data_IF_517436224737
#
_entry.id   IF_517436224737
#
_cell.length_a   1.000
_cell.length_b   1.000
_cell.length_c   1.000
_cell.angle_alpha   90.00
_cell.angle_beta   90.00
_cell.angle_gamma   90.00
#
_symmetry.space_group_name_H-M   'P 1'
#
loop_
_entity.id
_entity.type
_entity.pdbx_description
1 polymer ?
#
# COMPACT_ATOMS: atom_id res chain seq x y z
N UNK A 1 -17.79 -27.76 27.61
CA UNK A 1 -18.86 -27.44 27.40
C UNK A 1 -19.78 -28.81 26.53
N UNK A 2 -20.37 -29.41 27.15
CA UNK A 2 -21.23 -30.66 26.03
C UNK A 2 -22.32 -29.76 25.27
N UNK A 3 -22.09 -29.82 23.86
CA UNK A 3 -23.09 -29.40 22.68
C UNK A 3 -24.44 -30.00 23.16
N UNK A 4 -25.41 -29.39 22.92
CA UNK A 4 -26.80 -29.55 23.13
C UNK A 4 -27.11 -29.97 21.83
N UNK A 5 -27.75 -31.38 22.27
CA UNK A 5 -28.58 -32.05 21.46
C UNK A 5 -30.03 -31.39 20.34
N UNK A 6 -29.97 -31.65 19.05
CA UNK A 6 -31.05 -30.88 18.28
C UNK A 6 -32.27 -31.38 18.87
N UNK A 7 -32.69 -31.91 19.65
CA UNK A 7 -34.45 -31.89 20.40
C UNK A 7 -33.94 -31.02 21.26
N UNK A 8 -33.32 -30.84 21.96
CA UNK A 8 -33.67 -29.52 22.89
C UNK A 8 -33.47 -27.96 22.60
N UNK A 9 -33.12 -28.18 20.99
CA UNK A 9 -33.56 -26.32 19.98
C UNK A 9 -35.02 -26.31 20.06
N UNK A 10 -35.16 -25.12 20.44
CA UNK A 10 -36.83 -24.67 19.46
C UNK A 10 -36.60 -24.23 18.45
N UNK A 11 -37.82 -23.98 17.85
CA UNK A 11 -38.25 -23.94 16.51
C UNK A 11 -36.87 -24.01 15.28
N UNK A 12 -36.46 -24.88 14.71
CA UNK A 12 -35.25 -24.59 13.80
C UNK A 12 -34.87 -23.88 13.16
N UNK A 13 -35.74 -22.79 12.17
CA UNK A 13 -35.49 -21.50 11.78
C UNK A 13 -35.08 -20.68 12.55
N UNK A 14 -35.44 -20.67 13.92
CA UNK A 14 -34.78 -19.65 14.58
C UNK A 14 -33.33 -19.82 14.86
N UNK A 15 -32.64 -21.24 14.83
CA UNK A 15 -31.82 -21.56 15.39
C UNK A 15 -30.67 -21.32 14.39
N UNK A 16 -31.47 -21.48 12.67
CA UNK A 16 -30.53 -21.18 11.75
C UNK A 16 -30.63 -19.49 11.38
N UNK A 17 -31.61 -18.91 12.16
CA UNK A 17 -31.39 -17.34 11.75
C UNK A 17 -30.18 -16.93 12.99
N UNK A 18 -30.09 -17.79 14.47
CA UNK A 18 -29.26 -17.68 15.14
C UNK A 18 -28.03 -17.99 15.24
N UNK A 19 -27.70 -18.94 13.72
CA UNK A 19 -26.43 -19.24 13.40
C UNK A 19 -25.73 -18.53 12.32
N UNK A 20 -26.71 -17.91 11.27
CA UNK A 20 -26.87 -16.75 10.37
C UNK A 20 -26.00 -15.48 10.68
N UNK A 21 -26.90 -15.08 11.84
CA UNK A 21 -26.64 -14.09 12.52
C UNK A 21 -25.35 -14.35 13.37
N UNK A 22 -24.65 -15.05 14.01
CA UNK A 22 -23.78 -15.22 14.58
C UNK A 22 -22.41 -15.49 13.43
N UNK A 23 -22.81 -16.17 12.54
CA UNK A 23 -21.63 -16.09 10.74
C UNK A 23 -21.91 -14.78 10.23
N UNK A 24 -22.63 -13.26 10.42
CA UNK A 24 -22.66 -11.88 10.21
C UNK A 24 -22.28 -11.57 10.86
N UNK A 25 -22.69 -11.71 11.95
CA UNK A 25 -21.78 -10.77 13.49
C UNK A 25 -20.04 -11.34 13.16
N UNK A 26 -19.71 -12.44 13.24
CA UNK A 26 -18.38 -12.81 12.95
C UNK A 26 -17.80 -12.11 11.41
N UNK A 27 -18.45 -12.71 10.58
CA UNK A 27 -18.17 -11.74 9.05
C UNK A 27 -18.07 -10.34 9.76
N UNK A 28 -18.84 -9.20 9.95
CA UNK A 28 -18.74 -8.04 10.49
C UNK A 28 -17.04 -8.25 11.53
N UNK A 29 -17.09 -8.43 12.12
CA UNK A 29 -15.80 -8.63 12.88
C UNK A 29 -14.80 -8.64 12.35
N UNK A 30 -14.51 -9.84 11.49
CA UNK A 30 -13.32 -9.99 10.24
C UNK A 30 -13.27 -8.29 9.48
N UNK A 31 -14.45 -8.07 9.00
CA UNK A 31 -14.03 -7.23 8.08
C UNK A 31 -14.04 -5.48 8.85
N UNK A 32 -13.91 -5.86 9.69
CA UNK A 32 -13.20 -4.38 10.33
C UNK A 32 -12.02 -4.09 9.94
N UNK A 33 -11.60 -3.19 8.87
CA UNK A 33 -10.63 -2.85 8.64
C UNK A 33 -9.93 -2.43 9.85
N UNK A 34 -9.11 -2.92 9.92
CA UNK A 34 -8.37 -2.27 11.80
C UNK A 34 -8.05 -0.82 11.61
N UNK A 35 -8.44 0.50 12.17
CA UNK A 35 -8.57 1.39 12.52
C UNK A 35 -7.16 1.64 12.72
N UNK A 36 -5.95 0.76 12.71
CA UNK A 36 -4.43 0.62 12.95
C UNK A 36 -3.64 0.44 11.68
N UNK A 37 -3.78 0.03 10.58
CA UNK A 37 -3.20 -0.60 9.37
C UNK A 37 -2.36 -1.94 9.58
N UNK A 38 -2.47 -2.28 10.26
CA UNK A 38 -2.34 -3.73 10.25
C UNK A 38 -3.00 -4.74 9.69
N UNK A 39 -2.72 -5.19 8.06
CA UNK A 39 -3.21 -6.42 7.35
C UNK A 39 -3.74 -7.57 8.11
N UNK A 40 -4.64 -8.47 8.12
CA UNK A 40 -5.01 -9.53 8.58
C UNK A 40 -5.44 -10.41 7.74
N UNK A 41 -4.87 -11.59 7.48
CA UNK A 41 -5.11 -12.80 6.43
C UNK A 41 -5.44 -14.17 7.59
N UNK A 42 -6.50 -14.39 7.43
CA UNK A 42 -7.04 -16.00 8.40
C UNK A 42 -7.33 -15.97 9.56
N UNK A 43 -6.43 -14.90 10.21
CA UNK A 43 -6.64 -14.81 11.48
C UNK A 43 -5.08 -14.70 12.44
N UNK A 44 -3.83 -14.49 10.87
CA UNK A 44 -2.50 -14.45 11.07
C UNK A 44 -2.21 -12.62 10.89
N UNK A 45 -1.49 -12.19 11.75
CA UNK A 45 -0.80 -11.05 10.73
C UNK A 45 0.12 -10.95 10.49
N UNK A 46 0.02 -9.98 9.48
CA UNK A 46 0.94 -10.33 7.83
C UNK A 46 1.60 -9.13 7.37
N UNK A 47 1.00 -8.07 7.90
CA UNK A 47 2.04 -6.73 8.21
C UNK A 47 1.68 -5.76 9.35
N UNK A 48 2.72 -5.88 9.95
CA UNK A 48 2.60 -4.87 11.26
C UNK A 48 2.13 -3.31 10.78
N UNK A 49 1.51 -2.79 12.11
CA UNK A 49 1.12 -1.21 11.17
C UNK A 49 2.47 -0.39 10.99
N UNK A 50 3.91 -0.53 11.97
CA UNK A 50 4.76 -0.16 11.87
C UNK A 50 5.76 -0.45 9.72
N UNK A 51 5.12 -1.52 9.40
CA UNK A 51 5.86 -2.12 8.12
C UNK A 51 4.96 -1.39 6.99
N UNK A 52 3.72 -1.09 7.51
CA UNK A 52 2.36 -0.12 6.84
C UNK A 52 2.98 1.39 6.85
N UNK A 53 3.56 1.59 8.13
CA UNK A 53 3.82 3.08 7.62
C UNK A 53 4.90 3.11 6.89
N UNK A 54 6.04 2.42 7.01
CA UNK A 54 7.39 2.34 6.18
C UNK A 54 7.11 2.12 4.81
N UNK A 55 6.05 1.38 4.74
CA UNK A 55 5.40 0.94 3.27
C UNK A 55 4.92 2.57 2.08
N UNK A 56 4.07 3.53 3.48
CA UNK A 56 3.49 4.35 2.99
C UNK A 56 4.38 5.40 2.75
N UNK A 57 5.41 5.54 3.42
CA UNK A 57 6.56 6.93 3.33
C UNK A 57 7.69 6.32 2.30
N UNK A 58 8.19 5.08 2.08
CA UNK A 58 8.59 5.04 0.67
C UNK A 58 8.19 5.16 -0.54
N UNK A 59 6.39 4.91 -0.55
CA UNK A 59 5.40 4.93 -1.66
C UNK A 59 5.30 6.39 -2.73
N UNK A 60 5.55 7.76 -0.90
CA UNK A 60 5.35 9.10 -1.30
C UNK A 60 6.44 9.23 -1.72
N UNK A 61 7.74 9.01 -1.10
CA UNK A 61 9.24 9.29 -1.72
C UNK A 61 9.28 8.71 -3.05
N UNK A 62 8.96 7.38 -3.36
CA UNK A 62 8.80 7.33 -4.72
C UNK A 62 7.81 8.06 -5.64
N UNK A 63 6.83 8.57 -4.99
CA UNK A 63 5.61 9.32 -5.87
C UNK A 63 6.09 10.69 -5.73
N UNK A 64 7.29 11.55 -5.61
CA UNK A 64 7.16 12.97 -5.54
C UNK A 64 8.46 12.90 -6.55
N UNK A 65 9.21 11.76 -6.10
CA UNK A 65 10.20 11.26 -7.47
C UNK A 65 9.73 11.39 -8.76
N UNK A 66 8.84 10.11 -8.22
CA UNK A 66 8.64 9.63 -10.12
C UNK A 66 7.58 11.34 -10.25
N UNK A 67 7.10 12.02 -9.81
CA UNK A 67 5.83 13.13 -10.26
C UNK A 67 7.17 14.42 -10.76
N UNK A 68 7.84 14.49 -10.16
CA UNK A 68 9.18 15.42 -10.43
C UNK A 68 9.74 14.98 -11.65
N UNK A 69 10.13 13.47 -12.30
CA UNK A 69 10.54 12.96 -13.61
C UNK A 69 9.52 12.73 -14.30
N UNK A 70 8.04 13.54 -14.03
CA UNK A 70 7.31 13.46 -15.18
C UNK A 70 7.20 14.53 -15.46
N UNK A 71 7.73 15.83 -15.51
CA UNK A 71 7.42 17.20 -15.66
C UNK A 71 8.55 17.48 -17.19
N UNK A 72 9.33 16.43 -17.18
CA UNK A 72 10.44 16.22 -18.73
C UNK A 72 9.53 15.79 -19.76
N UNK A 73 8.10 15.92 -19.79
CA UNK A 73 7.40 15.42 -20.93
C UNK A 73 7.68 16.45 -22.29
N UNK A 74 8.23 17.13 -22.22
CA UNK A 74 8.99 17.45 -23.57
C UNK A 74 10.12 17.31 -24.05
N UNK A 75 11.08 17.14 -25.13
CA UNK A 75 12.05 16.44 -25.59
C UNK A 75 13.18 17.70 -24.63
N UNK A 76 13.56 17.02 -23.99
CA UNK A 76 14.69 17.53 -23.15
C UNK A 76 16.15 17.99 -23.37
N UNK A 77 16.04 19.76 -23.73
CA UNK A 77 17.05 20.33 -24.64
C UNK A 77 18.57 19.50 -24.52
N UNK A 78 19.01 18.79 -23.18
CA UNK A 78 20.10 17.87 -22.73
C UNK A 78 20.18 16.56 -23.14
N UNK A 79 20.83 15.99 -23.81
CA UNK A 79 21.38 14.64 -23.44
C UNK A 79 20.39 13.51 -22.24
N UNK A 80 20.63 12.41 -22.25
CA UNK A 80 19.99 11.84 -21.29
C UNK A 80 21.28 11.64 -20.55
N UNK A 81 22.68 11.47 -21.18
CA UNK A 81 23.55 11.22 -20.18
C UNK A 81 24.41 12.70 -19.15
N UNK A 82 23.14 14.00 -19.36
CA UNK A 82 23.77 15.20 -19.06
C UNK A 82 23.03 15.71 -18.40
N UNK A 83 21.73 14.97 -17.91
CA UNK A 83 20.35 15.53 -17.51
C UNK A 83 20.43 15.80 -16.18
N UNK A 84 21.45 15.41 -15.23
CA UNK A 84 22.03 15.26 -14.14
C UNK A 84 23.11 16.23 -14.15
N UNK A 85 23.91 16.56 -15.07
CA UNK A 85 24.97 17.70 -14.57
C UNK A 85 25.54 18.98 -14.13
N UNK A 86 25.16 19.48 -13.14
CA UNK A 86 25.20 20.33 -12.56
C UNK A 86 26.65 20.88 -12.77
N UNK A 87 27.08 22.04 -13.06
CA UNK A 87 28.56 22.80 -13.05
C UNK A 87 28.44 23.56 -11.91
N UNK A 88 27.53 24.10 -11.30
CA UNK A 88 27.81 25.16 -9.49
C UNK A 88 28.32 24.08 -8.44
N UNK A 89 28.27 22.70 -8.61
CA UNK A 89 28.82 22.04 -7.14
C UNK A 89 30.42 22.50 -6.69
N UNK A 90 30.37 22.91 -5.97
CA UNK A 90 31.57 23.43 -5.20
C UNK A 90 31.44 23.26 -4.00
N UNK A 91 30.37 22.92 -3.21
CA UNK A 91 29.30 22.65 -2.10
C UNK A 91 28.55 21.98 -2.38
N UNK A 92 28.44 20.15 -2.16
CA UNK A 92 27.81 19.77 -1.59
C UNK A 92 27.02 19.86 -0.66
N UNK A 93 25.65 20.08 -0.31
CA UNK A 93 24.68 20.17 0.93
C UNK A 93 23.94 18.94 1.49
N UNK A 94 23.60 19.35 2.27
CA UNK A 94 23.17 18.04 2.93
C UNK A 94 21.72 17.44 2.96
N UNK A 95 20.91 18.70 2.07
CA UNK A 95 20.14 18.85 0.97
C UNK A 95 20.43 17.55 -0.12
N UNK A 96 21.38 17.83 -1.28
CA UNK A 96 21.79 17.43 -1.97
C UNK A 96 22.33 15.90 -2.06
N UNK A 97 22.65 15.55 -0.91
CA UNK A 97 22.89 14.01 -0.33
C UNK A 97 21.76 12.80 -0.11
N UNK A 98 20.67 14.18 0.65
CA UNK A 98 19.60 13.35 0.92
C UNK A 98 18.14 13.17 -0.49
N UNK A 99 18.53 14.17 -1.21
CA UNK A 99 17.95 14.23 -2.95
C UNK A 99 18.24 12.47 -3.93
N UNK A 100 19.67 12.56 -3.79
CA UNK A 100 20.27 11.60 -4.33
C UNK A 100 19.93 9.95 -3.30
N UNK A 101 20.36 10.01 -1.81
CA UNK A 101 19.18 8.86 -0.94
C UNK A 101 18.04 9.16 -1.71
N UNK A 102 16.64 10.34 -1.24
CA UNK A 102 15.71 9.83 -1.54
C UNK A 102 15.88 9.12 -3.49
N UNK A 103 16.30 9.52 -4.81
CA UNK A 103 16.07 8.56 -5.75
C UNK A 103 16.93 7.81 -5.50
N UNK A 104 17.45 7.60 -4.69
CA UNK A 104 18.14 5.69 -4.98
C UNK A 104 16.96 4.84 -4.32
N UNK A 105 16.27 5.14 -3.71
CA UNK A 105 15.33 4.31 -2.51
C UNK A 105 14.03 4.64 -3.11
N UNK A 106 13.81 5.99 -4.30
CA UNK A 106 13.09 5.33 -5.19
C UNK A 106 13.26 4.48 -6.54
N UNK A 107 13.82 4.98 -6.77
CA UNK A 107 14.68 3.85 -8.10
C UNK A 107 14.29 2.25 -7.88
N UNK A 108 14.22 1.97 -6.13
CA UNK A 108 14.38 0.89 -6.00
C UNK A 108 13.26 -0.03 -5.77
N UNK A 109 12.05 1.22 -5.05
CA UNK A 109 10.78 1.10 -5.15
C UNK A 109 9.96 0.94 -6.34
N UNK A 110 10.40 1.47 -7.06
CA UNK A 110 9.91 1.84 -8.75
C UNK A 110 9.83 0.05 -9.32
N UNK A 111 11.41 -0.50 -9.33
CA UNK A 111 11.43 -1.38 -9.39
C UNK A 111 10.87 -2.50 -8.96
N UNK A 112 10.19 -2.42 -7.63
CA UNK A 112 9.36 -3.34 -7.04
C UNK A 112 7.79 -3.19 -7.59
N UNK A 113 7.73 -2.05 -7.72
CA UNK A 113 6.03 -1.60 -8.15
C UNK A 113 6.03 -2.17 -9.86
N UNK A 114 7.42 -2.21 -10.67
CA UNK A 114 6.80 -2.98 -12.21
C UNK A 114 6.65 -4.52 -12.11
N UNK A 115 7.59 -5.01 -10.88
CA UNK A 115 7.17 -6.70 -10.99
C UNK A 115 5.52 -6.61 -10.65
N UNK A 116 4.86 -5.65 -9.85
CA UNK A 116 3.59 -6.13 -9.45
C UNK A 116 2.74 -5.87 -10.60
N UNK A 117 1.79 -6.69 -11.03
CA UNK A 117 0.21 -6.35 -11.60
C UNK A 117 -0.29 -5.10 -12.22
N UNK A 118 -0.59 -4.80 -12.81
CA UNK A 118 -0.80 -3.48 -13.61
C UNK A 118 -2.35 -2.88 -12.49
N UNK A 119 -3.05 -4.00 -12.41
CA UNK A 119 -3.97 -3.01 -11.50
C UNK A 119 -3.69 -2.78 -10.26
N UNK A 120 -2.88 -3.55 -9.58
CA UNK A 120 -2.40 -3.40 -8.06
C UNK A 120 -1.45 -1.99 -8.45
N UNK A 121 -0.33 -1.74 -9.17
CA UNK A 121 -0.08 -0.75 -9.65
C UNK A 121 -0.65 0.44 -9.87
N UNK A 122 -1.63 0.49 -10.67
CA UNK A 122 -2.15 1.47 -10.58
C UNK A 122 -3.28 1.98 -9.68
N UNK A 123 -3.78 0.89 -8.73
CA UNK A 123 -4.38 1.26 -7.21
C UNK A 123 -3.16 1.81 -5.53
N UNK A 124 -2.04 1.51 -5.98
CA UNK A 124 -1.21 2.25 -5.62
C UNK A 124 -1.00 3.72 -6.44
N UNK A 125 -0.34 3.59 -7.16
CA UNK A 125 -0.24 5.26 -7.49
C UNK A 125 -1.54 5.76 -7.50
N UNK A 126 -2.80 5.41 -7.77
CA UNK A 126 -4.22 6.23 -6.78
C UNK A 126 -4.13 6.90 -5.65
N UNK A 127 -3.68 5.79 -4.69
CA UNK A 127 -3.83 6.09 -3.12
C UNK A 127 -2.65 7.13 -3.02
N UNK A 128 -1.37 6.91 -3.31
CA UNK A 128 -0.39 8.03 -3.29
C UNK A 128 -0.53 9.15 -4.04
N UNK A 129 -1.04 8.81 -5.23
CA UNK A 129 -1.64 10.82 -5.58
C UNK A 129 -2.27 11.31 -4.79
N UNK A 130 -3.87 10.51 -3.76
CA UNK A 130 -4.94 11.43 -3.21
C UNK A 130 -3.83 11.39 -1.58
N UNK A 131 -3.09 10.74 -1.35
CA UNK A 131 -2.49 11.20 0.12
C UNK A 131 -1.39 12.59 -0.17
N UNK A 132 -0.61 12.57 -1.11
CA UNK A 132 -0.06 13.54 -1.64
C UNK A 132 -0.86 15.09 -1.71
N UNK A 133 -1.61 14.57 -2.29
CA UNK A 133 -2.71 15.97 -2.74
C UNK A 133 -3.67 16.43 -0.96
N UNK A 134 -3.46 15.51 0.04
CA UNK A 134 -4.14 15.36 1.21
C UNK A 134 -5.99 15.32 0.81
N UNK A 135 -6.23 15.00 0.02
CA UNK A 135 -7.74 15.18 -0.24
C UNK A 135 -7.78 13.68 -0.92
N UNK A 136 -9.32 13.35 -1.63
CA UNK A 136 -9.46 12.03 -2.51
C UNK A 136 -9.91 12.68 -3.61
N UNK A 137 -8.65 13.43 -4.43
CA UNK A 137 -9.08 14.33 -5.33
C UNK A 137 -9.28 13.52 -6.62
N UNK A 138 -8.77 12.00 -6.55
CA UNK A 138 -8.44 11.11 -7.87
C UNK A 138 -9.57 9.83 -7.53
N UNK A 139 -10.53 9.52 -8.35
CA UNK A 139 -10.80 8.15 -8.34
C UNK A 139 -10.94 7.48 -9.64
N UNK A 140 -11.32 5.87 -9.39
CA UNK A 140 -10.80 5.47 -10.63
C UNK A 140 -12.55 4.96 -11.04
N UNK A 141 -13.19 5.26 -12.12
CA UNK A 141 -14.44 5.47 -12.53
C UNK A 141 -14.86 3.67 -12.96
N UNK A 142 -13.56 2.80 -13.05
CA UNK A 142 -14.18 1.30 -13.70
C UNK A 142 -14.40 0.17 -12.05
N UNK A 143 -13.88 0.98 -11.03
CA UNK A 143 -13.87 0.16 -9.87
C UNK A 143 -14.91 1.08 -8.58
N UNK A 144 -14.86 0.18 -7.95
CA UNK A 144 -15.64 0.55 -6.69
C UNK A 144 -15.05 1.35 -5.95
N UNK A 145 -14.70 2.16 -4.53
CA UNK A 145 -13.76 2.43 -3.68
C UNK A 145 -13.33 1.03 -2.94
N UNK A 146 -14.28 0.90 -2.46
CA UNK A 146 -14.57 -0.49 -1.92
C UNK A 146 -12.98 -1.33 -2.40
N UNK A 147 -13.52 -1.92 -3.91
CA UNK A 147 -12.64 -2.42 -4.38
C UNK A 147 -11.23 -2.29 -4.55
N UNK A 148 -11.47 -0.98 -4.97
CA UNK A 148 -9.74 -0.25 -4.95
C UNK A 148 -9.23 -0.17 -3.74
N UNK A 149 -10.12 0.04 -2.65
CA UNK A 149 -9.05 -0.13 -1.53
C UNK A 149 -8.66 -1.44 -1.24
N UNK A 150 -9.22 -3.07 -1.65
CA UNK A 150 -8.99 -3.97 -1.63
C UNK A 150 -8.17 -4.47 -2.42
N UNK A 151 -7.57 -3.94 -3.34
CA UNK A 151 -6.57 -3.65 -4.29
C UNK A 151 -5.14 -3.41 -3.68
N UNK A 152 -5.64 -1.83 -2.96
CA UNK A 152 -4.33 -1.50 -2.78
C UNK A 152 -3.75 -2.26 -1.86
N UNK A 153 -4.73 -2.71 -0.60
CA UNK A 153 -4.50 -3.66 0.69
C UNK A 153 -3.88 -4.92 0.07
N UNK A 154 -4.10 -5.21 -0.95
CA UNK A 154 -3.15 -6.41 -1.83
C UNK A 154 -1.95 -5.99 -2.25
N UNK A 155 -1.88 -5.40 -3.03
CA UNK A 155 -0.48 -4.53 -3.52
C UNK A 155 0.56 -4.16 -2.23
N UNK A 156 -0.25 -4.34 -1.08
CA UNK A 156 0.82 -3.52 0.22
C UNK A 156 1.58 -4.89 0.52
N UNK A 157 0.51 -6.09 0.75
CA UNK A 157 0.79 -7.75 0.65
C UNK A 157 2.16 -8.04 -0.08
N UNK A 158 2.12 -8.45 -1.31
CA UNK A 158 2.98 -8.57 -2.41
C UNK A 158 3.95 -7.59 -2.20
N UNK A 159 4.17 -6.02 -2.15
CA UNK A 159 5.02 -5.37 -2.25
C UNK A 159 5.89 -5.55 -0.70
N UNK A 160 5.91 -5.89 0.38
CA UNK A 160 6.67 -6.06 1.59
C UNK A 160 7.75 -7.39 1.60
N UNK A 161 6.95 -8.37 1.02
CA UNK A 161 8.50 -9.07 0.90
C UNK A 161 9.45 -8.99 -0.14
N UNK A 162 8.92 -8.11 -1.58
CA UNK A 162 9.90 -7.58 -2.24
C UNK A 162 10.57 -6.22 -1.63
N UNK A 163 10.09 -5.51 -0.82
CA UNK A 163 10.97 -4.59 -0.27
C UNK A 163 11.73 -5.25 0.94
N UNK A 164 11.17 -6.12 1.85
CA UNK A 164 12.35 -6.91 2.61
C UNK A 164 13.53 -7.24 1.98
N UNK A 165 13.51 -7.68 1.12
CA UNK A 165 14.62 -8.20 0.03
C UNK A 165 15.79 -7.32 -0.24
N UNK A 166 15.32 -6.27 -0.42
CA UNK A 166 16.05 -4.93 -0.78
C UNK A 166 16.51 -4.32 0.60
N UNK A 167 15.87 -5.20 2.05
CA UNK A 167 16.44 -4.26 2.80
C UNK A 167 15.84 -2.61 3.30
N UNK A 168 15.21 -2.04 2.70
CA UNK A 168 14.21 -1.25 2.82
C UNK A 168 13.36 -0.78 3.51
N UNK A 169 13.04 -2.02 4.54
CA UNK A 169 11.53 -2.17 5.43
C UNK A 169 12.60 -2.87 7.12
N UNK A 170 12.81 -2.02 7.32
CA UNK A 170 12.99 -2.52 8.98
C UNK A 170 12.05 -3.91 9.62
N UNK A 171 12.64 -4.21 9.87
CA UNK A 171 11.85 -5.46 10.65
C UNK A 171 11.52 -5.14 12.09
N UNK A 172 10.61 -4.84 13.30
CA UNK A 172 10.36 -4.61 14.19
C UNK A 172 10.86 -5.71 15.36
N UNK A 173 12.09 -5.78 15.44
CA UNK A 173 12.75 -6.62 16.50
C UNK A 173 12.08 -7.06 17.48
#
# INVERSE_FOLDING_TARGET
MKPLMRWQMGDPAKVYEQIEEGCRKRARRELKVDPFGAIWRKGVIVMTRDESEQIEELLLTWYYWADAHREERGYSRVSPGFQYADSSDVHEDDDDRDARLNRYVAEQVDACLVALPVELRAAVGLHTANRAAGNEVYRNPRCSPEEQHRRYQQAKLDLLPLLRRRDLVKIAA
#
